data_IF_666865746085
#
_entry.id   IF_666865746085
#
_cell.length_a   1.000
_cell.length_b   1.000
_cell.length_c   1.000
_cell.angle_alpha   90.00
_cell.angle_beta   90.00
_cell.angle_gamma   90.00
#
_symmetry.space_group_name_H-M   'P 1'
#
loop_
_entity.id
_entity.type
_entity.pdbx_description
1 polymer ?
#
# COMPACT_ATOMS: atom_id res chain seq x y z
N UNK A 1 20.04 5.48 11.37
CA UNK A 1 18.07 4.82 10.53
C UNK A 1 17.30 4.79 11.79
N UNK A 2 16.25 5.55 11.98
CA UNK A 2 14.90 4.91 12.77
C UNK A 2 14.50 3.65 12.57
N UNK A 3 14.29 2.63 13.48
CA UNK A 3 13.67 1.94 13.45
C UNK A 3 12.11 1.72 13.57
N UNK A 4 11.42 0.64 12.78
CA UNK A 4 10.57 0.11 12.38
C UNK A 4 9.80 0.37 14.00
N UNK A 5 8.28 0.13 13.83
CA UNK A 5 7.60 -0.11 15.01
C UNK A 5 8.53 0.62 16.25
N UNK A 6 7.86 1.84 16.86
CA UNK A 6 8.60 2.67 17.55
C UNK A 6 7.16 2.96 18.61
N UNK A 7 6.51 2.01 18.50
CA UNK A 7 5.31 1.98 19.91
C UNK A 7 4.92 0.82 19.36
N UNK A 8 4.01 0.28 20.94
CA UNK A 8 3.45 -0.87 21.67
C UNK A 8 2.27 -0.82 20.49
N UNK A 9 1.82 0.21 19.43
CA UNK A 9 1.00 -0.48 18.86
C UNK A 9 1.58 -0.86 17.69
N UNK A 10 2.72 -1.06 17.58
CA UNK A 10 3.07 -0.98 16.07
C UNK A 10 4.19 -2.26 16.30
N UNK A 11 4.23 -2.81 17.59
CA UNK A 11 4.83 -3.66 17.98
C UNK A 11 4.14 -4.90 18.02
N UNK A 12 4.91 -6.08 17.43
CA UNK A 12 4.04 -7.36 16.60
C UNK A 12 4.65 -8.32 17.77
N UNK A 13 3.85 -8.43 18.20
CA UNK A 13 3.72 -9.50 19.07
C UNK A 13 3.60 -10.81 19.05
N UNK A 14 2.53 -11.88 17.74
CA UNK A 14 2.75 -13.02 17.31
C UNK A 14 3.16 -13.16 16.01
N UNK A 15 4.10 -13.88 15.95
CA UNK A 15 4.68 -14.08 14.83
C UNK A 15 6.14 -13.26 14.67
N UNK A 16 7.23 -13.01 15.61
CA UNK A 16 7.65 -12.25 16.03
C UNK A 16 9.01 -12.47 15.27
N UNK A 17 9.62 -13.72 14.83
CA UNK A 17 9.74 -14.23 13.85
C UNK A 17 9.96 -13.51 12.63
N UNK A 18 8.66 -12.92 12.02
CA UNK A 18 8.44 -12.44 10.82
C UNK A 18 8.49 -10.82 10.51
N UNK A 19 8.65 -10.41 12.19
CA UNK A 19 8.51 -8.87 12.31
C UNK A 19 9.97 -8.12 11.06
N UNK A 20 9.76 -7.06 10.43
CA UNK A 20 10.69 -6.63 9.82
C UNK A 20 11.35 -5.31 10.73
N UNK A 21 12.51 -5.07 10.79
CA UNK A 21 12.58 -3.97 11.42
C UNK A 21 13.35 -2.54 10.77
N UNK A 22 14.05 -3.21 9.92
CA UNK A 22 14.12 -2.02 8.81
C UNK A 22 13.45 -1.51 8.28
N UNK A 23 13.54 0.08 8.07
CA UNK A 23 12.91 1.17 7.61
C UNK A 23 12.80 0.66 6.09
N UNK A 24 14.21 0.39 5.21
CA UNK A 24 14.33 0.47 3.67
C UNK A 24 13.57 -0.55 3.04
N UNK A 25 13.22 -1.61 3.70
CA UNK A 25 11.92 -2.91 3.71
C UNK A 25 10.96 -2.36 3.12
N UNK A 26 10.15 -1.41 4.52
CA UNK A 26 8.93 -1.29 4.40
C UNK A 26 8.41 -0.02 3.34
N UNK A 27 10.03 0.93 2.76
CA UNK A 27 9.75 1.83 1.46
C UNK A 27 9.62 0.92 0.56
N UNK A 28 10.27 -0.42 0.14
CA UNK A 28 10.71 -1.30 -0.92
C UNK A 28 9.18 -1.42 -1.49
N UNK A 29 8.96 -2.60 0.23
CA UNK A 29 7.01 -2.44 0.00
C UNK A 29 6.78 -1.91 -0.74
N UNK A 30 6.02 -0.30 -0.36
CA UNK A 30 5.10 0.30 -0.47
C UNK A 30 5.16 0.93 -2.05
N UNK A 31 6.80 0.98 -2.48
CA UNK A 31 7.19 1.38 -3.69
C UNK A 31 6.65 0.37 -4.97
N UNK A 32 6.75 -0.73 -4.37
CA UNK A 32 6.31 -1.80 -5.23
C UNK A 32 4.74 -2.43 -5.22
N UNK A 33 4.18 -1.87 -4.38
CA UNK A 33 2.28 -1.95 -3.51
C UNK A 33 1.86 -0.86 -5.08
N UNK A 34 0.52 -1.19 -5.54
CA UNK A 34 -0.59 0.01 -6.24
C UNK A 34 -1.28 -0.16 -5.60
N UNK A 35 -2.36 -1.01 -4.60
CA UNK A 35 -2.98 -0.60 -3.62
C UNK A 35 -2.84 -0.87 -2.55
N UNK A 36 -3.55 0.34 -1.49
CA UNK A 36 -3.24 0.01 0.28
C UNK A 36 -5.24 -0.38 0.46
N UNK A 37 -4.72 -0.54 1.84
CA UNK A 37 -6.36 -0.74 2.69
C UNK A 37 -6.17 0.58 3.69
N UNK A 38 -7.53 1.54 3.13
CA UNK A 38 -7.72 2.27 4.36
C UNK A 38 -8.88 2.42 5.38
N UNK A 39 -8.43 1.59 6.44
CA UNK A 39 -9.26 1.56 7.80
C UNK A 39 -9.48 3.05 7.77
N UNK A 40 -10.69 3.16 8.74
CA UNK A 40 -11.21 4.48 9.59
C UNK A 40 -12.49 4.01 9.74
N UNK A 41 -13.02 5.12 11.08
CA UNK A 41 -13.79 4.67 11.70
C UNK A 41 -14.73 6.15 11.15
N UNK A 42 -16.25 5.74 11.18
CA UNK A 42 -16.94 7.01 10.49
C UNK A 42 -18.02 6.59 11.35
N UNK A 43 -19.02 7.81 11.28
CA UNK A 43 -20.26 7.83 12.13
C UNK A 43 -21.41 8.57 10.92
N UNK A 44 -22.76 7.59 10.78
CA UNK A 44 -22.94 7.97 9.99
C UNK A 44 -24.80 7.69 10.09
N UNK A 45 -25.54 8.40 10.17
CA UNK A 45 -27.04 8.61 10.67
C UNK A 45 -27.05 8.09 12.57
N UNK A 46 -26.43 8.40 13.35
CA UNK A 46 -26.14 7.99 14.66
C UNK A 46 -25.34 6.84 15.24
N UNK A 47 -25.38 5.99 13.84
CA UNK A 47 -24.10 4.74 14.20
C UNK A 47 -22.73 4.86 13.99
N UNK A 48 -22.05 4.39 14.45
CA UNK A 48 -20.25 4.27 14.47
C UNK A 48 -19.64 2.89 14.00
N UNK A 49 -19.11 3.06 12.95
CA UNK A 49 -18.50 1.31 12.53
C UNK A 49 -17.22 1.71 12.15
N UNK A 50 -16.39 1.09 11.71
CA UNK A 50 -15.45 0.42 10.57
C UNK A 50 -15.64 0.53 9.56
N UNK A 51 -14.88 1.22 8.40
CA UNK A 51 -14.79 1.39 6.94
C UNK A 51 -13.27 0.91 6.70
N UNK A 52 -13.02 -0.42 5.84
CA UNK A 52 -12.14 -0.80 4.84
C UNK A 52 -12.25 -0.18 3.41
N UNK A 53 -11.41 0.90 2.69
CA UNK A 53 -11.14 1.23 1.75
C UNK A 53 -9.96 0.88 0.98
N UNK A 54 -10.39 0.29 -0.43
CA UNK A 54 -9.14 0.06 -1.35
C UNK A 54 -8.96 1.57 -1.83
N UNK A 55 -7.61 1.92 -1.79
CA UNK A 55 -6.92 3.21 -2.28
C UNK A 55 -5.89 3.51 -2.60
N UNK A 56 -5.89 3.92 -3.78
CA UNK A 56 -4.44 4.62 -4.94
C UNK A 56 -3.56 5.51 -3.48
N UNK A 57 -2.10 5.05 -3.49
CA UNK A 57 -1.86 5.85 -2.66
C UNK A 57 -0.17 6.12 -3.23
N UNK A 58 0.52 6.89 -2.66
CA UNK A 58 2.19 7.39 -2.99
C UNK A 58 3.09 7.60 -1.55
N UNK A 59 4.38 7.60 -1.48
CA UNK A 59 5.17 7.83 -0.64
C UNK A 59 5.98 8.78 -1.25
N UNK A 60 5.85 9.59 -0.01
CA UNK A 60 7.17 10.80 0.25
C UNK A 60 7.97 11.07 0.93
N UNK A 61 9.26 9.55 0.80
CA UNK A 61 10.09 9.39 2.19
C UNK A 61 10.80 10.70 2.70
N UNK A 62 11.46 11.64 1.69
CA UNK A 62 11.55 13.43 2.05
C UNK A 62 10.38 13.76 2.57
N UNK A 63 9.18 13.68 2.37
CA UNK A 63 7.85 14.41 3.29
C UNK A 63 8.22 14.93 4.61
N UNK A 64 7.37 15.96 4.63
CA UNK A 64 7.14 16.95 5.82
C UNK A 64 7.13 16.24 7.49
N UNK A 65 6.36 15.10 6.72
CA UNK A 65 6.04 14.36 8.25
C UNK A 65 7.01 13.78 8.32
N UNK A 66 7.17 13.17 10.24
CA UNK A 66 8.20 12.51 10.45
C UNK A 66 8.02 10.83 9.98
N UNK A 67 9.45 10.62 9.60
CA UNK A 67 9.32 9.30 9.12
C UNK A 67 9.49 9.01 7.51
N UNK A 68 8.72 10.28 6.41
CA UNK A 68 8.24 10.13 5.49
C UNK A 68 6.56 10.47 5.53
N UNK A 69 5.98 10.59 4.51
CA UNK A 69 5.01 11.48 4.05
C UNK A 69 3.97 10.05 3.45
N UNK A 70 2.69 9.50 3.48
CA UNK A 70 1.71 8.72 2.94
C UNK A 70 0.95 9.60 2.42
N UNK A 71 0.79 9.85 1.09
CA UNK A 71 -0.49 10.44 0.33
C UNK A 71 -1.57 9.68 0.32
N UNK A 72 -2.76 10.11 0.18
CA UNK A 72 -3.54 9.54 0.06
C UNK A 72 -4.70 10.59 -0.99
N UNK A 73 -5.70 10.32 -1.50
CA UNK A 73 -6.55 11.48 -2.40
C UNK A 73 -7.50 11.03 -2.25
N UNK A 74 -9.21 11.50 -2.51
CA UNK A 74 -10.31 11.61 -2.84
C UNK A 74 -10.90 12.82 -2.88
N UNK A 75 -12.57 12.34 -2.86
CA UNK A 75 -13.38 13.41 -3.40
C UNK A 75 -13.78 14.09 -2.13
N UNK A 76 -13.58 15.52 -2.41
CA UNK A 76 -13.52 16.22 -1.26
C UNK A 76 -15.18 16.12 -0.85
N UNK A 77 -15.94 15.48 -1.14
CA UNK A 77 -17.57 15.17 -1.38
C UNK A 77 -17.48 13.82 0.01
N UNK A 78 -16.17 12.88 -0.28
CA UNK A 78 -16.41 11.56 0.50
C UNK A 78 -16.64 11.39 1.97
N UNK A 79 -17.32 10.94 2.13
CA UNK A 79 -17.90 10.63 3.77
C UNK A 79 -16.68 10.11 4.64
N UNK A 80 -15.74 9.42 4.23
CA UNK A 80 -15.01 8.58 4.93
C UNK A 80 -13.34 10.00 5.69
N UNK A 81 -13.58 10.94 4.87
CA UNK A 81 -12.13 12.07 4.20
C UNK A 81 -11.99 12.81 5.94
N UNK A 82 -13.29 13.15 5.89
CA UNK A 82 -13.73 14.26 7.51
C UNK A 82 -13.64 13.51 8.31
N UNK A 83 -14.15 12.19 8.59
CA UNK A 83 -13.87 10.95 9.71
C UNK A 83 -12.32 10.48 9.78
N UNK A 84 -11.43 10.28 8.47
CA UNK A 84 -10.04 10.32 8.81
C UNK A 84 -9.26 11.51 9.24
N UNK A 85 -9.71 12.57 9.54
CA UNK A 85 -9.03 13.75 10.05
C UNK A 85 -9.84 13.62 11.82
N UNK A 86 -10.54 12.78 12.19
CA UNK A 86 -11.21 12.67 13.36
C UNK A 86 -10.45 11.72 14.47
N UNK A 87 -10.33 10.81 13.87
CA UNK A 87 -9.67 9.75 14.31
C UNK A 87 -8.03 9.51 13.81
N UNK A 88 -7.72 8.41 14.42
CA UNK A 88 -6.11 7.76 14.09
C UNK A 88 -7.36 6.60 12.72
N UNK A 89 -5.93 6.64 11.39
CA UNK A 89 -6.26 5.91 10.71
C UNK A 89 -5.68 4.49 10.59
N UNK A 90 -6.20 3.98 9.60
CA UNK A 90 -4.43 2.75 9.45
C UNK A 90 -4.57 2.28 8.38
N UNK A 91 -3.57 2.43 7.95
CA UNK A 91 -3.22 1.62 6.15
C UNK A 91 -2.44 1.01 6.16
N UNK A 92 -3.00 0.05 5.57
CA UNK A 92 -2.35 -1.73 5.57
C UNK A 92 -2.24 -1.60 4.17
N UNK A 93 -0.64 -2.14 3.85
CA UNK A 93 -0.16 -2.78 2.12
C UNK A 93 -0.25 -4.23 2.43
N UNK A 94 -0.40 -4.97 1.22
CA UNK A 94 -0.03 -6.63 1.35
C UNK A 94 -0.28 -6.83 -0.08
N UNK A 95 1.28 -7.62 -0.14
CA UNK A 95 1.73 -7.88 -1.10
C UNK A 95 1.55 -9.88 -1.01
N UNK A 96 1.10 -10.92 -1.99
CA UNK A 96 0.99 -12.18 -2.05
C UNK A 96 2.15 -12.62 -2.80
N UNK A 97 3.00 -13.64 -1.68
CA UNK A 97 4.24 -13.45 -2.77
C UNK A 97 4.08 -15.20 -2.87
N UNK A 98 3.29 -16.38 -1.95
CA UNK A 98 2.84 -17.30 -2.53
C UNK A 98 2.12 -18.30 -1.35
N UNK A 99 1.46 -19.08 -1.83
CA UNK A 99 0.85 -20.71 -1.36
C UNK A 99 1.86 -21.34 -0.94
N UNK A 100 1.50 -21.53 0.67
CA UNK A 100 2.24 -22.71 1.19
C UNK A 100 1.37 -23.90 1.52
N UNK A 101 1.72 -25.05 0.83
CA UNK A 101 1.25 -26.21 1.47
C UNK A 101 1.81 -27.25 1.97
N UNK A 102 1.59 -26.99 3.50
CA UNK A 102 2.40 -28.29 4.35
C UNK A 102 1.60 -29.54 4.40
N UNK A 103 2.38 -30.40 4.96
CA UNK A 103 1.78 -31.51 5.02
C UNK A 103 0.39 -31.64 6.06
N UNK A 104 0.54 -30.93 7.18
CA UNK A 104 -0.76 -30.67 8.27
C UNK A 104 -1.66 -28.94 7.74
N UNK A 105 -3.10 -29.41 7.66
CA UNK A 105 -3.89 -28.55 7.13
C UNK A 105 -3.50 -27.20 8.53
N UNK A 106 -3.11 -27.51 9.53
CA UNK A 106 -2.47 -26.11 11.10
C UNK A 106 -1.43 -25.91 9.97
N UNK A 107 -0.17 -26.28 9.74
CA UNK A 107 0.88 -25.62 8.89
C UNK A 107 0.99 -25.04 7.50
N UNK A 108 -0.47 -24.75 7.06
CA UNK A 108 -0.68 -24.20 5.63
C UNK A 108 -0.73 -22.35 6.00
N UNK A 109 -0.23 -22.01 5.26
CA UNK A 109 0.00 -20.93 4.94
C UNK A 109 0.39 -20.05 3.65
N UNK A 110 0.84 -18.67 3.77
CA UNK A 110 0.96 -18.56 2.45
C UNK A 110 2.51 -17.45 2.92
N UNK A 111 3.25 -16.81 2.03
CA UNK A 111 4.16 -16.45 1.15
C UNK A 111 3.82 -15.10 1.26
N UNK A 112 4.40 -13.41 2.25
CA UNK A 112 3.81 -12.37 1.93
C UNK A 112 4.28 -11.63 2.32
N UNK A 113 4.51 -10.12 2.27
CA UNK A 113 5.04 -8.82 2.91
C UNK A 113 3.96 -7.92 2.80
N UNK A 114 4.05 -7.28 4.00
CA UNK A 114 2.73 -6.85 4.89
C UNK A 114 2.85 -5.44 5.55
N UNK A 115 2.65 -3.91 5.46
CA UNK A 115 2.79 -3.23 6.35
C UNK A 115 1.52 -2.63 6.89
N UNK A 116 1.69 -2.29 7.84
CA UNK A 116 0.31 -1.41 8.75
C UNK A 116 1.24 0.06 9.74
N UNK A 117 0.70 0.98 8.70
CA UNK A 117 0.83 2.48 9.42
C UNK A 117 -0.52 2.69 10.28
N UNK A 118 0.04 3.48 11.11
CA UNK A 118 -0.85 3.87 11.95
C UNK A 118 -0.87 5.43 12.40
N UNK A 119 -1.69 6.26 12.32
CA UNK A 119 -1.69 7.71 12.93
C UNK A 119 -2.56 8.75 12.71
N UNK A 120 -2.26 9.49 12.80
CA UNK A 120 -3.37 10.92 12.66
C UNK A 120 -3.12 11.37 10.95
N UNK A 121 -3.75 11.13 10.60
CA UNK A 121 -3.62 12.26 9.13
C UNK A 121 -4.02 13.41 9.43
N UNK A 122 -3.32 14.47 8.37
CA UNK A 122 -3.81 15.76 8.15
C UNK A 122 -4.05 16.00 6.57
N UNK A 123 -5.30 17.32 6.37
CA UNK A 123 -5.23 17.65 5.30
C UNK A 123 -3.94 18.51 4.46
N UNK A 124 -3.80 18.03 3.18
CA UNK A 124 -2.70 18.61 2.78
C UNK A 124 -3.24 20.24 2.04
N UNK A 125 -3.24 21.52 2.75
CA UNK A 125 -3.85 23.06 2.02
C UNK A 125 -2.96 23.61 1.96
N UNK A 126 -1.87 23.69 1.51
CA UNK A 126 -0.54 23.82 0.84
C UNK A 126 -0.66 23.70 -0.69
N UNK A 127 -1.02 24.59 -1.45
CA UNK A 127 -1.28 24.54 -3.18
C UNK A 127 0.09 23.65 -3.76
N UNK A 128 1.58 23.61 -3.14
CA UNK A 128 2.27 23.58 -3.91
C UNK A 128 2.57 21.83 -3.17
N UNK A 129 2.36 21.27 -1.94
CA UNK A 129 2.00 20.62 -1.64
C UNK A 129 1.06 19.19 -2.23
N UNK A 130 -0.06 19.72 -2.13
CA UNK A 130 -1.07 19.00 -2.59
C UNK A 130 -0.30 18.54 -4.07
N UNK A 131 -0.15 19.65 -4.87
CA UNK A 131 0.56 19.39 -6.20
C UNK A 131 0.94 18.37 -6.86
N UNK A 132 2.32 18.46 -5.81
CA UNK A 132 3.25 17.37 -5.27
C UNK A 132 2.83 15.39 -5.42
N UNK A 133 1.83 15.71 -4.03
CA UNK A 133 1.02 14.75 -4.02
C UNK A 133 0.64 14.19 -4.70
N UNK A 134 -0.20 14.52 -5.42
CA UNK A 134 -1.37 14.11 -6.84
C UNK A 134 -0.40 13.91 -7.49
N UNK A 135 0.88 14.69 -8.05
CA UNK A 135 1.59 14.04 -9.12
C UNK A 135 2.67 12.90 -8.71
N UNK A 136 2.88 12.82 -7.63
CA UNK A 136 3.49 11.49 -7.05
C UNK A 136 2.16 10.51 -6.83
N UNK A 137 1.49 10.45 -6.88
CA UNK A 137 0.20 9.48 -6.94
C UNK A 137 -0.20 8.95 -8.19
N UNK A 138 -0.07 9.46 -9.20
CA UNK A 138 -0.06 9.47 -10.70
C UNK A 138 1.52 8.40 -11.06
N UNK A 139 2.35 9.30 -10.46
CA UNK A 139 3.97 8.22 -11.22
C UNK A 139 3.87 7.06 -10.05
N UNK A 140 3.11 7.19 -9.10
CA UNK A 140 3.27 5.56 -8.21
C UNK A 140 2.73 4.53 -9.02
N UNK A 141 1.66 4.99 -9.74
CA UNK A 141 1.09 4.23 -10.75
C UNK A 141 1.71 4.01 -12.21
N UNK A 142 2.44 4.93 -12.55
CA UNK A 142 3.13 4.97 -13.60
C UNK A 142 4.22 5.82 -13.96
N UNK A 143 5.61 5.34 -13.48
CA UNK A 143 6.75 6.55 -13.48
C UNK A 143 6.65 7.47 -14.91
N UNK A 144 6.65 8.51 -13.85
CA UNK A 144 7.23 9.67 -14.80
C UNK A 144 5.88 10.36 -15.76
N UNK A 145 4.53 9.47 -15.64
CA UNK A 145 3.28 9.87 -16.33
C UNK A 145 2.93 11.00 -15.59
N UNK A 146 3.26 11.89 -14.97
CA UNK A 146 1.97 13.09 -14.54
C UNK A 146 3.26 14.13 -15.18
N UNK A 147 4.24 14.29 -15.71
CA UNK A 147 4.82 14.98 -16.40
C UNK A 147 4.69 14.78 -17.93
N UNK A 148 4.16 13.57 -18.86
CA UNK A 148 3.37 13.84 -19.97
C UNK A 148 1.98 14.40 -20.28
N UNK A 149 1.31 14.33 -18.86
CA UNK A 149 0.01 15.15 -18.73
C UNK A 149 0.12 16.32 -18.61
N UNK A 150 -1.06 16.89 -19.38
CA UNK A 150 -1.72 18.31 -19.15
C UNK A 150 -1.65 18.80 -17.33
N UNK A 151 -1.52 20.14 -17.03
CA UNK A 151 -1.33 20.03 -15.61
C UNK A 151 -3.00 19.89 -15.83
N UNK A 152 -2.95 19.68 -13.99
CA UNK A 152 -4.75 19.84 -13.29
C UNK A 152 -5.11 20.82 -13.29
N UNK A 153 -6.59 21.31 -14.00
CA UNK A 153 -7.70 22.13 -13.35
C UNK A 153 -7.13 22.92 -12.34
N UNK A 154 -8.24 24.14 -11.87
CA UNK A 154 -8.13 24.42 -11.06
C UNK A 154 -9.63 24.17 -10.26
N UNK A 155 -10.90 23.19 -11.27
CA UNK A 155 -11.98 22.43 -11.03
C UNK A 155 -11.19 21.11 -10.49
N UNK A 156 -10.61 20.75 -11.03
CA UNK A 156 -9.88 19.29 -10.54
C UNK A 156 -9.51 19.30 -8.57
N UNK A 157 -8.38 20.08 -9.20
CA UNK A 157 -7.68 20.63 -7.54
C UNK A 157 -8.78 20.85 -6.57
N UNK A 158 -10.24 21.60 -6.80
CA UNK A 158 -10.86 22.27 -5.63
C UNK A 158 -12.11 20.60 -5.48
N UNK A 159 -12.16 19.54 -6.40
CA UNK A 159 -13.47 18.58 -6.48
C UNK A 159 -11.93 17.76 -5.89
N UNK A 160 -10.79 17.39 -5.43
CA UNK A 160 -9.67 16.32 -4.79
C UNK A 160 -9.45 17.10 -3.42
N UNK A 161 -9.37 16.47 -2.59
CA UNK A 161 -8.81 16.03 -1.36
C UNK A 161 -7.61 15.56 -1.42
N UNK A 162 -6.92 15.85 -0.65
CA UNK A 162 -4.84 14.94 -0.55
C UNK A 162 -5.24 14.75 1.32
N UNK A 163 -5.05 13.38 1.92
CA UNK A 163 -4.70 13.62 3.12
C UNK A 163 -3.31 13.08 3.32
N UNK A 164 -2.58 13.49 4.19
CA UNK A 164 -1.15 13.10 4.14
C UNK A 164 -1.13 12.05 5.76
N UNK A 165 -0.20 11.28 5.73
CA UNK A 165 -0.47 9.98 7.04
C UNK A 165 1.07 9.59 7.64
N UNK A 166 2.10 10.73 8.63
CA UNK A 166 3.55 10.39 8.97
C UNK A 166 3.46 8.77 8.82
N UNK A 167 4.81 8.26 8.30
CA UNK A 167 5.20 6.60 8.58
C UNK A 167 6.17 6.57 9.28
N UNK A 168 6.14 7.59 10.51
CA UNK A 168 7.23 6.99 11.47
C UNK A 168 6.30 5.79 12.09
N UNK A 169 4.98 6.17 12.48
CA UNK A 169 4.25 4.65 13.01
C UNK A 169 3.91 3.38 12.40
N UNK A 170 4.82 2.69 11.62
CA UNK A 170 4.65 1.50 11.00
C UNK A 170 5.35 0.85 11.10
N UNK A 171 4.87 -0.91 11.17
CA UNK A 171 4.96 -2.00 11.54
C UNK A 171 4.96 -2.74 9.59
N UNK A 172 6.08 -3.77 9.73
CA UNK A 172 6.15 -5.04 8.85
C UNK A 172 6.15 -6.21 9.06
N UNK A 173 5.67 -7.33 8.14
CA UNK A 173 6.00 -8.28 8.10
C UNK A 173 6.01 -9.35 7.00
N UNK A 174 7.20 -10.16 7.02
CA UNK A 174 7.32 -11.00 5.98
C UNK A 174 7.34 -12.49 6.23
N UNK A 175 6.74 -13.09 4.96
CA UNK A 175 7.49 -14.52 5.09
C UNK A 175 7.21 -15.06 3.62
N UNK A 176 8.68 -15.92 3.83
CA UNK A 176 8.92 -16.31 2.67
C UNK A 176 9.20 -17.66 2.54
N UNK A 177 9.46 -18.63 1.53
CA UNK A 177 9.80 -20.36 1.84
C UNK A 177 8.66 -21.82 1.69
N UNK A 178 9.46 -22.22 2.25
CA UNK A 178 8.58 -23.82 2.30
C UNK A 178 7.79 -23.62 3.46
N UNK A 179 6.87 -24.63 3.80
CA UNK A 179 6.30 -25.26 5.28
C UNK A 179 7.27 -25.90 6.32
N UNK A 180 6.72 -25.27 7.40
CA UNK A 180 7.54 -25.89 8.69
C UNK A 180 6.63 -27.04 9.31
N UNK A 181 7.08 -28.40 8.68
CA UNK A 181 6.17 -29.46 8.94
C UNK A 181 7.24 -30.23 10.66
N UNK A 182 6.02 -30.51 11.23
CA UNK A 182 6.67 -31.35 12.52
C UNK A 182 7.57 -32.78 12.03
N UNK A 183 8.28 -33.50 12.90
CA UNK A 183 9.09 -34.40 12.52
C UNK A 183 7.58 -35.84 12.28
N UNK A 184 6.62 -35.64 12.21
CA UNK A 184 5.53 -37.13 12.32
C UNK A 184 5.35 -36.55 10.90
N UNK A 185 4.72 -35.17 10.32
CA UNK A 185 4.18 -34.90 9.88
C UNK A 185 4.75 -35.12 8.36
N UNK A 186 6.35 -34.86 8.88
CA UNK A 186 7.43 -35.48 7.27
C UNK A 186 7.27 -37.09 7.28
N UNK A 187 6.86 -37.83 7.59
CA UNK A 187 7.25 -39.13 8.01
C UNK A 187 6.25 -39.70 7.28
N UNK A 188 4.85 -38.85 7.20
CA UNK A 188 3.55 -39.41 6.19
C UNK A 188 4.23 -39.47 4.89
N UNK A 189 5.12 -38.98 4.07
CA UNK A 189 5.69 -38.62 3.03
C UNK A 189 4.91 -38.15 1.96
N UNK A 190 3.66 -36.99 2.58
CA UNK A 190 3.03 -36.38 1.53
C UNK A 190 4.21 -35.16 1.38
N UNK A 191 3.08 -35.28 0.02
CA UNK A 191 4.45 -33.42 -1.14
C UNK A 191 3.83 -32.00 0.12
N UNK A 192 5.10 -31.52 0.19
CA UNK A 192 5.08 -30.30 0.52
C UNK A 192 5.69 -29.23 -0.25
N UNK A 193 5.51 -28.14 -0.38
CA UNK A 193 6.11 -27.29 -0.95
C UNK A 193 5.09 -25.66 -0.53
N UNK A 194 5.63 -24.76 -2.07
CA UNK A 194 5.03 -23.85 -2.23
C UNK A 194 4.90 -23.06 -3.33
N UNK A 195 3.44 -22.42 -3.56
CA UNK A 195 3.69 -21.99 -5.31
C UNK A 195 3.90 -20.33 -5.21
N UNK A 196 4.73 -20.08 -5.75
CA UNK A 196 5.23 -18.69 -5.51
C UNK A 196 4.09 -18.05 -6.31
N UNK A 197 3.98 -16.62 -5.85
CA UNK A 197 3.05 -15.84 -6.87
C UNK A 197 3.86 -14.54 -7.12
N UNK A 198 3.34 -13.93 -8.18
CA UNK A 198 3.82 -12.38 -8.42
C UNK A 198 2.51 -11.60 -9.11
N UNK A 199 2.48 -10.07 -9.05
CA UNK A 199 1.62 -9.53 -10.46
C UNK A 199 2.23 -9.47 -11.55
N UNK A 200 2.08 -10.19 -12.60
CA UNK A 200 2.33 -9.73 -13.97
C UNK A 200 1.18 -8.90 -14.41
N UNK A 201 1.71 -7.78 -15.39
CA UNK A 201 0.94 -7.03 -16.24
C UNK A 201 0.70 -7.48 -17.86
N UNK A 202 -0.45 -7.34 -18.46
CA UNK A 202 -1.02 -7.71 -19.56
C UNK A 202 -0.29 -6.31 -20.63
N UNK A 203 -0.37 -7.10 -21.53
CA UNK A 203 0.15 -5.94 -23.07
C UNK A 203 -0.82 -4.73 -22.86
N UNK A 204 -0.64 -2.98 -22.60
CA UNK A 204 -1.63 -2.33 -22.55
C UNK A 204 -2.82 -2.31 -23.66
N UNK A 205 -3.56 -1.90 -23.46
CA UNK A 205 -5.11 -2.01 -24.17
C UNK A 205 -5.32 -0.33 -24.53
N UNK A 206 -5.43 0.07 -25.92
CA UNK A 206 -5.75 0.96 -26.12
C UNK A 206 -7.13 1.22 -25.87
N UNK A 207 -7.75 2.74 -25.47
CA UNK A 207 -9.39 3.23 -25.81
C UNK A 207 -9.91 3.17 -27.19
N UNK A 208 -11.07 3.15 -27.75
CA UNK A 208 -11.35 3.23 -29.01
C UNK A 208 -11.41 4.25 -29.49
N UNK A 209 -11.23 5.36 -28.99
CA UNK A 209 -10.59 6.95 -29.43
C UNK A 209 -9.54 7.64 -29.00
N UNK A 210 -8.25 6.81 -28.57
CA UNK A 210 -6.96 6.57 -28.99
C UNK A 210 -6.84 6.30 -30.04
N UNK A 211 -6.33 8.05 -30.77
CA UNK A 211 -5.54 7.55 -31.76
C UNK A 211 -3.83 7.57 -32.07
N UNK A 212 -3.20 7.93 -31.18
CA UNK A 212 -1.59 7.44 -31.23
C UNK A 212 -1.63 6.28 -30.47
N UNK A 213 -0.20 5.47 -30.59
CA UNK A 213 0.42 4.82 -30.37
C UNK A 213 0.48 4.77 -28.68
N UNK A 214 0.59 4.04 -27.72
CA UNK A 214 0.82 3.32 -26.11
C UNK A 214 2.12 4.30 -25.99
N UNK A 215 1.99 5.53 -25.34
CA UNK A 215 3.57 6.08 -24.96
C UNK A 215 4.39 5.51 -24.01
N UNK A 216 5.65 6.15 -23.95
CA UNK A 216 6.34 5.03 -23.45
C UNK A 216 6.74 4.85 -22.23
N UNK A 217 6.11 5.82 -21.41
CA UNK A 217 6.27 5.70 -19.95
C UNK A 217 5.03 4.22 -20.14
N UNK A 218 4.08 4.37 -20.27
CA UNK A 218 2.81 3.27 -20.24
C UNK A 218 3.83 1.68 -20.72
N UNK A 219 4.49 1.71 -21.86
CA UNK A 219 4.82 0.15 -22.40
C UNK A 219 5.89 0.08 -21.23
N UNK A 220 7.13 1.06 -20.71
CA UNK A 220 7.19 0.91 -19.99
C UNK A 220 7.35 0.32 -18.80
N UNK A 221 6.25 1.04 -18.17
CA UNK A 221 5.59 0.03 -17.10
C UNK A 221 5.09 -1.10 -17.28
N UNK A 222 4.43 -1.51 -18.63
CA UNK A 222 3.99 -2.76 -18.64
C UNK A 222 5.08 -3.74 -19.00
N UNK A 223 6.14 -3.42 -19.28
CA UNK A 223 7.64 -4.37 -19.38
C UNK A 223 7.83 -5.07 -17.96
N UNK A 224 8.34 -3.62 -17.25
CA UNK A 224 8.49 -3.68 -15.77
C UNK A 224 8.09 -4.35 -14.83
N UNK A 225 6.64 -4.85 -15.26
CA UNK A 225 5.70 -5.33 -14.56
C UNK A 225 5.37 -6.83 -15.76
N UNK A 226 6.10 -7.19 -16.42
CA UNK A 226 5.62 -8.37 -16.91
C UNK A 226 6.30 -9.70 -16.35
#
# INVERSE_FOLDING_TARGET
MQTLSPTPRTTVTRGANRAVGERDRLLDLLADALTAHLGVVVTRDGATHPVVLPVAFAVDPDGPDEGGTLYLHGSTGAGWLRAALVSDVCVTVTELDGLVAARSAFSHSMNYRSAVVIGRARMVDDPAERRHALDLVVDHMIPGRSATLRASTRKELAATAVLALPLREASMKERAGGPVDEPEDVATGVWAGHIPLRRTALPPVSADDSHDDVPADVRLRADALA
#
